data_IF_502443012215
#
_entry.id   IF_502443012215
#
_cell.length_a   1.000
_cell.length_b   1.000
_cell.length_c   1.000
_cell.angle_alpha   90.00
_cell.angle_beta   90.00
_cell.angle_gamma   90.00
#
_symmetry.space_group_name_H-M   'P 1'
#
loop_
_entity.id
_entity.type
_entity.pdbx_description
1 polymer ?
#
# COMPACT_ATOMS: atom_id res chain seq x y z
N UNK A 1 12.07 4.95 11.38
CA UNK A 1 11.61 5.91 11.07
C UNK A 1 11.60 6.69 9.94
N UNK A 2 13.44 7.56 10.04
CA UNK A 2 13.07 8.64 9.16
C UNK A 2 13.15 8.51 7.61
N UNK A 3 13.06 7.08 7.29
CA UNK A 3 12.89 6.97 5.67
C UNK A 3 11.23 7.10 5.33
N UNK A 4 10.14 6.87 5.88
CA UNK A 4 8.99 6.80 5.47
C UNK A 4 8.03 8.57 5.49
N UNK A 5 8.82 9.43 5.48
CA UNK A 5 8.13 10.28 5.73
C UNK A 5 7.95 10.88 4.03
N UNK A 6 6.11 10.52 3.79
CA UNK A 6 6.13 11.24 2.24
C UNK A 6 6.12 12.09 1.77
N UNK A 7 6.43 13.19 2.67
CA UNK A 7 6.83 15.00 2.43
C UNK A 7 8.24 14.79 1.83
N UNK A 8 8.91 14.44 2.53
CA UNK A 8 10.37 13.90 2.14
C UNK A 8 10.59 13.59 0.86
N UNK A 9 9.75 12.46 0.30
CA UNK A 9 10.12 11.55 -0.78
C UNK A 9 9.19 12.46 -1.71
N UNK A 10 8.29 13.08 -1.34
CA UNK A 10 8.02 13.62 -2.68
C UNK A 10 8.16 14.83 -2.94
N UNK A 11 9.14 16.07 -1.50
CA UNK A 11 10.52 17.32 -2.20
C UNK A 11 11.25 16.78 -2.65
N UNK A 12 11.76 15.12 -2.44
CA UNK A 12 13.03 14.59 -3.35
C UNK A 12 12.62 14.74 -4.46
N UNK A 13 11.27 13.72 -5.02
CA UNK A 13 10.79 13.48 -6.32
C UNK A 13 10.90 14.94 -6.98
N UNK A 14 10.24 15.83 -6.63
CA UNK A 14 10.07 17.37 -7.33
C UNK A 14 11.37 18.19 -7.77
N UNK A 15 12.54 17.99 -6.36
CA UNK A 15 13.86 18.50 -5.92
C UNK A 15 14.96 17.87 -7.97
N UNK A 16 14.31 16.29 -7.95
CA UNK A 16 15.15 15.68 -9.09
C UNK A 16 14.22 15.73 -10.41
N UNK A 17 13.42 15.53 -10.56
CA UNK A 17 12.67 15.83 -11.72
C UNK A 17 12.65 17.63 -12.06
N UNK A 18 12.56 18.56 -11.46
CA UNK A 18 11.91 19.67 -11.33
C UNK A 18 10.51 19.79 -11.95
N UNK A 19 9.63 19.17 -12.16
CA UNK A 19 8.94 19.09 -12.76
C UNK A 19 7.80 20.55 -12.01
N UNK A 20 7.29 21.64 -12.57
CA UNK A 20 6.88 22.73 -12.00
C UNK A 20 5.44 23.10 -12.61
N UNK A 21 4.57 22.10 -13.31
CA UNK A 21 3.70 22.28 -13.87
C UNK A 21 2.84 20.40 -14.15
N UNK A 22 1.52 20.72 -14.91
CA UNK A 22 0.85 19.61 -15.63
C UNK A 22 0.59 18.10 -14.42
N UNK A 23 0.79 17.27 -14.99
CA UNK A 23 0.98 15.86 -14.06
C UNK A 23 2.42 16.09 -13.05
N UNK A 24 2.09 15.51 -12.11
CA UNK A 24 3.69 15.29 -11.27
C UNK A 24 3.86 13.75 -11.16
N UNK A 25 3.48 12.93 -11.53
CA UNK A 25 3.99 11.59 -11.83
C UNK A 25 3.77 11.23 -13.25
N UNK A 26 5.20 11.57 -14.17
CA UNK A 26 5.08 11.05 -15.50
C UNK A 26 5.10 9.14 -15.64
N UNK A 27 5.32 9.53 -16.90
CA UNK A 27 5.66 8.02 -17.76
C UNK A 27 7.42 7.50 -17.04
N UNK A 28 7.58 6.98 -17.02
CA UNK A 28 8.97 6.58 -16.76
C UNK A 28 9.38 5.07 -17.73
N UNK A 29 10.29 5.43 -18.31
CA UNK A 29 11.17 4.64 -19.64
C UNK A 29 11.99 3.00 -19.19
N UNK A 30 12.23 2.53 -19.89
CA UNK A 30 13.24 1.20 -19.85
C UNK A 30 14.20 1.41 -18.93
N UNK A 31 15.10 2.85 -19.16
CA UNK A 31 15.97 3.01 -18.46
C UNK A 31 15.92 3.63 -16.83
N UNK A 32 14.51 3.55 -16.90
CA UNK A 32 14.08 4.01 -15.54
C UNK A 32 14.19 5.38 -15.52
N UNK A 33 14.19 6.13 -16.47
CA UNK A 33 14.31 7.54 -16.88
C UNK A 33 12.83 8.29 -16.67
N UNK A 34 12.55 9.50 -15.66
CA UNK A 34 11.27 10.10 -15.75
C UNK A 34 10.79 11.03 -17.26
N UNK A 35 9.93 10.38 -17.73
CA UNK A 35 9.76 11.47 -18.80
C UNK A 35 9.12 12.84 -18.87
N UNK A 36 10.33 13.41 -18.20
CA UNK A 36 10.01 14.96 -18.03
C UNK A 36 9.16 15.71 -18.91
N UNK A 37 9.69 15.56 -20.33
CA UNK A 37 9.29 16.48 -21.43
C UNK A 37 8.28 16.39 -21.76
N UNK A 38 7.23 15.40 -21.19
CA UNK A 38 5.85 14.73 -21.73
C UNK A 38 4.94 15.05 -20.66
N UNK A 39 4.27 16.09 -20.74
CA UNK A 39 3.00 16.05 -19.79
C UNK A 39 2.05 15.12 -20.12
N UNK A 40 2.12 13.88 -19.51
CA UNK A 40 1.14 12.65 -19.77
C UNK A 40 1.51 11.96 -18.24
N UNK A 41 0.02 11.78 -17.75
CA UNK A 41 0.40 11.11 -16.54
C UNK A 41 0.78 9.94 -16.74
N UNK A 42 1.44 9.38 -15.41
CA UNK A 42 1.58 7.81 -15.58
C UNK A 42 0.80 6.58 -15.65
N UNK A 43 0.93 5.80 -16.20
CA UNK A 43 -0.50 4.97 -16.43
C UNK A 43 -1.09 4.00 -15.13
N UNK A 44 -1.83 3.76 -15.14
CA UNK A 44 -2.05 2.68 -13.83
C UNK A 44 -1.30 1.12 -14.04
N UNK A 45 -1.19 0.62 -15.15
CA UNK A 45 -0.61 -0.48 -15.61
C UNK A 45 0.97 -0.53 -15.61
N UNK A 46 2.06 0.64 -16.15
CA UNK A 46 3.13 1.23 -15.51
C UNK A 46 3.71 1.30 -13.65
N UNK A 47 2.04 2.02 -13.59
CA UNK A 47 2.75 2.17 -12.25
C UNK A 47 2.35 0.69 -11.45
N UNK A 48 1.64 -0.10 -11.39
CA UNK A 48 1.63 -1.57 -10.81
C UNK A 48 2.93 -2.32 -11.30
N UNK A 49 3.64 -2.66 -12.56
CA UNK A 49 4.34 -3.26 -13.13
C UNK A 49 5.90 -2.59 -12.44
N UNK A 50 6.29 -1.42 -12.28
CA UNK A 50 6.84 -0.56 -11.09
C UNK A 50 6.71 -1.35 -9.75
N UNK A 51 5.49 -1.48 -9.36
CA UNK A 51 5.26 -1.68 -7.90
C UNK A 51 5.51 -3.26 -7.82
N UNK A 52 5.72 -3.96 -8.30
CA UNK A 52 5.61 -5.19 -8.43
C UNK A 52 7.03 -5.58 -7.89
N UNK A 53 7.68 -4.98 -9.47
CA UNK A 53 9.35 -5.12 -9.44
C UNK A 53 9.64 -4.71 -7.86
N UNK A 54 9.18 -3.54 -7.52
CA UNK A 54 9.81 -3.13 -6.04
C UNK A 54 9.63 -4.09 -5.00
N UNK A 55 8.41 -5.15 -4.77
CA UNK A 55 8.09 -5.88 -3.86
C UNK A 55 8.91 -6.97 -4.20
N UNK A 56 9.22 -7.76 -5.77
CA UNK A 56 10.16 -8.44 -5.33
C UNK A 56 11.39 -8.41 -5.55
N UNK A 57 11.96 -7.08 -5.28
CA UNK A 57 13.17 -6.50 -4.78
C UNK A 57 13.43 -6.77 -3.40
N UNK A 58 12.50 -6.70 -2.56
CA UNK A 58 12.34 -7.06 -1.38
C UNK A 58 12.08 -8.14 -0.72
N UNK A 59 11.62 -9.07 -1.59
CA UNK A 59 11.29 -10.12 -1.53
C UNK A 59 10.07 -10.88 -1.10
N UNK A 60 9.05 -10.38 -1.37
CA UNK A 60 7.52 -10.00 -1.02
C UNK A 60 6.90 -10.55 -2.23
N UNK A 61 5.72 -11.19 -2.27
CA UNK A 61 5.52 -11.91 -3.15
C UNK A 61 4.39 -10.19 -3.62
N UNK A 62 4.22 -10.24 -5.09
CA UNK A 62 3.26 -9.23 -5.98
C UNK A 62 1.80 -9.78 -5.81
N UNK A 63 1.60 -11.19 -5.97
CA UNK A 63 0.65 -11.55 -6.51
C UNK A 63 -0.70 -10.92 -5.38
N UNK A 64 -0.84 -10.90 -4.33
CA UNK A 64 -1.93 -10.05 -3.34
C UNK A 64 -1.84 -8.74 -3.62
N UNK A 65 -1.00 -8.11 -4.45
CA UNK A 65 -1.03 -6.43 -4.47
C UNK A 65 -1.76 -6.63 -5.88
N UNK A 66 -2.33 -5.29 -5.89
CA UNK A 66 -2.56 -4.60 -6.96
C UNK A 66 -3.75 -3.16 -6.93
N UNK A 67 -4.38 -2.53 -7.22
CA UNK A 67 -4.66 -0.69 -7.39
C UNK A 67 -5.40 -0.01 -6.37
N UNK A 68 -5.67 -1.80 -5.57
CA UNK A 68 -6.77 -0.82 -3.97
C UNK A 68 -5.83 -1.27 -2.81
N UNK A 69 -4.63 -2.07 -3.27
CA UNK A 69 -3.55 -2.28 -1.99
C UNK A 69 -3.55 -1.00 -1.08
N UNK A 70 -3.05 0.00 -1.05
CA UNK A 70 -2.88 1.16 -0.69
C UNK A 70 -3.98 1.68 0.38
N UNK A 71 -5.37 2.22 -0.65
CA UNK A 71 -6.34 2.08 0.25
C UNK A 71 -6.84 1.17 1.35
N UNK A 72 -6.72 -0.02 0.90
CA UNK A 72 -6.81 -0.93 1.74
C UNK A 72 -6.08 -1.04 2.76
N UNK A 73 -4.38 -0.69 2.88
CA UNK A 73 -3.42 -0.83 3.67
C UNK A 73 -3.94 0.63 4.89
N UNK A 74 -4.01 1.71 3.96
CA UNK A 74 -4.38 2.82 4.29
C UNK A 74 -5.87 2.82 5.63
N UNK A 75 -6.42 2.46 5.30
CA UNK A 75 -8.05 2.28 5.17
C UNK A 75 -7.78 1.09 7.05
N UNK A 76 -7.53 0.46 6.63
CA UNK A 76 -6.40 -0.37 7.91
C UNK A 76 -5.69 0.18 9.06
N UNK A 77 -4.82 0.74 8.58
CA UNK A 77 -3.79 1.35 9.72
C UNK A 77 -4.76 2.38 10.24
N UNK A 78 -5.77 3.61 9.42
CA UNK A 78 -6.45 4.65 10.02
C UNK A 78 -7.61 3.44 11.20
N UNK A 79 -8.12 2.59 10.88
CA UNK A 79 -9.02 2.01 11.90
C UNK A 79 -8.15 1.17 13.00
N UNK A 80 -7.00 0.34 12.77
CA UNK A 80 -6.49 -0.29 14.02
C UNK A 80 -5.33 0.67 14.92
N UNK A 81 -4.66 1.11 14.04
CA UNK A 81 -3.39 1.88 14.69
C UNK A 81 -4.24 3.11 15.50
N UNK A 82 -4.52 4.29 14.64
CA UNK A 82 -5.11 5.42 14.76
C UNK A 82 -6.45 5.50 15.10
N UNK A 83 -7.20 4.23 15.20
CA UNK A 83 -8.57 4.43 15.95
C UNK A 83 -9.64 5.50 15.63
N UNK A 84 -9.50 5.54 14.36
CA UNK A 84 -10.33 6.63 13.49
C UNK A 84 -11.82 5.69 13.74
N UNK A 85 -12.52 7.09 14.31
CA UNK A 85 -14.28 5.97 13.75
C UNK A 85 -14.65 6.04 12.16
N UNK A 86 -15.12 4.89 12.06
CA UNK A 86 -15.31 5.04 10.41
C UNK A 86 -16.05 5.85 10.15
N UNK A 87 -17.02 6.61 10.15
CA UNK A 87 -17.23 7.75 9.50
C UNK A 87 -16.15 8.85 8.97
N UNK A 88 -15.30 9.10 9.57
CA UNK A 88 -13.83 9.46 9.46
C UNK A 88 -13.07 8.86 8.41
N UNK A 89 -12.98 7.69 8.80
CA UNK A 89 -12.07 7.03 7.51
C UNK A 89 -12.71 7.11 6.26
N UNK A 90 -14.45 7.01 6.54
CA UNK A 90 -15.01 7.31 5.14
C UNK A 90 -15.06 8.55 4.27
N UNK A 91 -14.54 9.62 5.17
CA UNK A 91 -14.57 10.63 4.69
C UNK A 91 -12.87 11.13 4.04
N UNK A 92 -12.40 10.56 4.81
CA UNK A 92 -10.63 10.07 3.90
C UNK A 92 -10.62 9.74 3.30
N UNK A 93 -11.40 8.54 2.99
CA UNK A 93 -11.49 7.72 1.49
C UNK A 93 -12.23 8.37 0.72
N UNK A 94 -12.73 9.18 0.66
CA UNK A 94 -13.63 10.04 0.02
C UNK A 94 -14.99 8.73 -0.83
N UNK A 95 -15.73 8.40 0.54
CA UNK A 95 -16.46 7.48 0.28
C UNK A 95 -17.75 8.42 0.77
N UNK A 96 -18.93 8.44 0.03
CA UNK A 96 -20.34 9.51 0.51
C UNK A 96 -20.95 8.54 1.39
N UNK A 97 -20.80 9.44 2.51
CA UNK A 97 -21.85 8.76 3.61
C UNK A 97 -23.24 8.02 3.71
N UNK A 98 -23.45 7.71 2.38
CA UNK A 98 -24.90 6.81 1.97
C UNK A 98 -24.57 5.70 1.39
N UNK A 99 -23.56 4.99 1.32
CA UNK A 99 -22.85 4.30 0.55
C UNK A 99 -23.73 3.10 1.97
N UNK A 100 -23.63 1.70 1.08
CA UNK A 100 -23.58 0.59 1.93
C UNK A 100 -22.38 0.00 2.81
N UNK A 101 -23.03 0.39 3.67
CA UNK A 101 -21.58 -0.42 4.98
C UNK A 101 -20.71 -1.38 4.49
N UNK A 102 -21.12 -2.40 3.40
CA UNK A 102 -20.45 -3.22 2.98
C UNK A 102 -19.18 -3.08 2.37
N UNK A 103 -19.49 -2.00 1.55
CA UNK A 103 -17.63 -0.93 0.78
C UNK A 103 -16.75 -1.12 1.92
N UNK A 104 -16.82 -0.44 2.85
CA UNK A 104 -16.02 -0.12 4.03
C UNK A 104 -15.16 -1.77 4.65
N UNK A 105 -16.29 -2.62 4.90
CA UNK A 105 -15.76 -3.45 5.07
C UNK A 105 -15.17 -4.37 3.93
N UNK A 106 -15.18 -4.45 3.24
CA UNK A 106 -14.18 -4.60 2.28
C UNK A 106 -12.67 -4.11 2.34
N UNK A 107 -12.51 -3.14 2.73
CA UNK A 107 -11.39 -2.62 2.89
C UNK A 107 -10.64 -2.73 4.04
N UNK A 108 -11.55 -3.24 5.25
CA UNK A 108 -11.34 -3.46 6.50
C UNK A 108 -10.51 -4.84 6.81
N UNK A 109 -11.62 -5.88 6.10
CA UNK A 109 -11.17 -6.98 5.63
C UNK A 109 -11.39 -7.70 4.79
N UNK A 110 -10.14 -8.63 4.54
CA UNK A 110 -9.82 -9.43 3.88
C UNK A 110 -9.46 -10.65 3.77
N UNK A 111 -9.96 -11.59 2.60
CA UNK A 111 -9.34 -13.30 2.78
C UNK A 111 -7.34 -12.89 2.78
N UNK A 112 -6.51 -12.27 2.37
CA UNK A 112 -5.63 -12.08 2.54
C UNK A 112 -5.00 -11.60 4.11
N UNK A 113 -5.96 -10.80 4.95
CA UNK A 113 -5.82 -10.56 5.99
C UNK A 113 -5.33 -12.24 6.81
N UNK A 114 -3.94 -12.24 7.05
CA UNK A 114 -4.09 -13.51 7.95
C UNK A 114 -3.61 -13.01 9.37
N UNK A 115 -4.68 -13.25 9.96
CA UNK A 115 -4.93 -12.76 11.34
C UNK A 115 -4.17 -13.33 12.66
N UNK A 116 -3.36 -14.51 11.72
CA UNK A 116 -2.22 -14.70 12.89
C UNK A 116 -0.85 -13.93 12.68
N UNK A 117 -0.91 -13.11 11.64
CA UNK A 117 0.37 -12.32 11.68
C UNK A 117 0.07 -10.65 12.07
N UNK A 118 0.67 -10.36 12.83
CA UNK A 118 0.68 -8.84 13.87
C UNK A 118 1.61 -8.45 13.01
N UNK A 119 0.61 -6.89 12.97
CA UNK A 119 1.14 -5.95 12.08
C UNK A 119 2.53 -5.37 11.95
N UNK A 120 2.54 -5.40 13.31
CA UNK A 120 4.40 -4.59 13.29
C UNK A 120 5.52 -5.82 12.78
N UNK A 121 4.79 -6.99 12.29
CA UNK A 121 5.83 -8.21 11.90
C UNK A 121 5.52 -7.51 10.08
N UNK A 122 4.69 -7.09 9.76
CA UNK A 122 4.50 -6.66 8.13
C UNK A 122 6.43 -5.92 7.80
N UNK A 123 6.73 -5.52 8.74
CA UNK A 123 8.15 -4.96 8.64
C UNK A 123 9.42 -5.83 8.76
N UNK A 124 9.08 -6.25 9.45
CA UNK A 124 10.12 -7.70 9.70
C UNK A 124 10.50 -8.95 8.71
N UNK A 125 11.50 -8.33 7.75
CA UNK A 125 11.72 -9.20 6.55
C UNK A 125 12.50 -10.39 6.85
N UNK A 126 13.25 -10.48 8.21
CA UNK A 126 13.87 -11.57 8.22
C UNK A 126 13.07 -12.80 9.21
N UNK A 127 11.36 -12.24 9.26
CA UNK A 127 10.38 -13.17 9.74
C UNK A 127 10.48 -14.82 9.60
N UNK A 128 10.95 -15.31 10.60
CA UNK A 128 10.48 -16.83 10.19
C UNK A 128 9.04 -17.34 10.09
N UNK A 129 8.63 -18.41 9.11
CA UNK A 129 7.70 -18.33 8.79
C UNK A 129 7.00 -18.91 10.55
N UNK A 130 5.32 -18.45 10.50
CA UNK A 130 4.91 -18.77 11.97
C UNK A 130 4.48 -19.85 11.68
N UNK A 131 5.47 -21.43 12.30
CA UNK A 131 4.53 -22.49 12.67
C UNK A 131 3.22 -22.47 13.59
N UNK A 132 2.94 -21.49 14.01
CA UNK A 132 2.04 -21.91 15.61
C UNK A 132 1.31 -20.81 15.19
N UNK A 133 -0.09 -20.65 15.42
CA UNK A 133 -1.19 -19.71 15.76
C UNK A 133 -0.94 -19.19 17.05
N UNK A 134 -0.76 -17.75 17.06
CA UNK A 134 -0.60 -17.02 18.32
C UNK A 134 -1.36 -17.05 18.96
N UNK A 135 -2.73 -17.01 18.84
CA UNK A 135 -3.85 -16.49 19.71
C UNK A 135 -4.19 -18.11 20.51
N UNK A 136 -4.10 -19.51 19.58
CA UNK A 136 -4.53 -20.66 20.05
C UNK A 136 -3.37 -21.54 20.23
N UNK A 137 -1.65 -20.84 20.22
CA UNK A 137 -0.88 -22.22 20.19
C UNK A 137 -0.44 -23.10 19.47
N UNK A 138 -1.89 -23.47 18.40
CA UNK A 138 -1.58 -24.77 17.55
C UNK A 138 -0.90 -24.92 16.10
N UNK A 139 -0.46 -25.60 15.91
CA UNK A 139 0.18 -26.07 14.09
C UNK A 139 -1.02 -26.33 13.70
N UNK A 140 -1.56 -25.96 12.46
CA UNK A 140 -2.47 -26.37 11.35
C UNK A 140 -2.05 -27.40 10.54
N UNK A 141 -2.76 -28.27 9.93
CA UNK A 141 -2.20 -29.03 8.71
C UNK A 141 -2.01 -28.24 7.40
N UNK A 142 -2.45 -26.84 7.56
CA UNK A 142 -2.65 -26.06 6.38
C UNK A 142 -1.51 -25.21 6.59
N UNK A 143 -0.54 -25.52 7.32
CA UNK A 143 1.26 -25.35 6.41
C UNK A 143 1.77 -25.68 6.39
#
# INVERSE_FOLDING_TARGET
MKHLCFVRAYSDWIRNTQIRDGYIFRGIDKNDRVKIDVNRAMTQDMFLRGFCHNLLDVGVDPTTYGTHSFRRGGCQWLSVDMCWPLRKICEWGGWSTDFNHLTIVKYLISWNDDPRTCREDFFNLERKPVLQCRMCGRTCDCS
#
